data_IF_957727331504
#
_entry.id   IF_957727331504
#
_cell.length_a   1.000
_cell.length_b   1.000
_cell.length_c   1.000
_cell.angle_alpha   90.00
_cell.angle_beta   90.00
_cell.angle_gamma   90.00
#
_symmetry.space_group_name_H-M   'P 1'
#
loop_
_entity.id
_entity.type
_entity.pdbx_description
1 polymer ?
#
# COMPACT_ATOMS: atom_id res chain seq x y z
N UNK A 1 -2.34 -7.95 10.44
CA UNK A 1 -2.53 -6.23 10.38
C UNK A 1 -3.37 -6.27 9.49
N UNK A 2 -4.76 -5.99 9.16
CA UNK A 2 -5.28 -5.42 7.94
C UNK A 2 -5.25 -4.00 7.24
N UNK A 3 -4.83 -2.97 7.71
CA UNK A 3 -4.11 -2.14 6.69
C UNK A 3 -2.86 -2.39 6.39
N UNK A 4 -2.37 -1.73 5.16
CA UNK A 4 -1.82 -1.99 4.10
C UNK A 4 -1.18 -0.58 3.52
N UNK A 5 -0.23 -0.53 2.78
CA UNK A 5 0.11 0.80 2.04
C UNK A 5 1.06 0.26 0.92
N UNK A 6 0.97 1.65 0.43
CA UNK A 6 2.01 1.18 -1.08
C UNK A 6 2.96 2.79 -1.24
N UNK A 7 3.37 3.41 -1.60
CA UNK A 7 4.11 4.65 -2.21
C UNK A 7 3.45 4.46 -3.87
N UNK A 8 3.10 5.80 -4.35
CA UNK A 8 2.55 6.14 -5.40
C UNK A 8 3.95 6.95 -6.19
N UNK A 9 3.51 7.29 -6.99
CA UNK A 9 4.69 7.61 -8.09
C UNK A 9 4.67 9.31 -7.56
N UNK A 10 4.15 9.94 -7.00
CA UNK A 10 4.26 11.01 -6.18
C UNK A 10 5.13 10.75 -5.36
N UNK A 11 5.45 9.72 -4.61
CA UNK A 11 6.24 9.84 -3.40
C UNK A 11 5.02 9.54 -1.60
N UNK A 12 3.86 9.61 -1.94
CA UNK A 12 3.28 9.67 -1.51
C UNK A 12 2.56 8.13 -0.50
N UNK A 13 2.54 8.38 0.88
CA UNK A 13 1.76 6.78 1.09
C UNK A 13 0.35 6.60 1.35
N UNK A 14 -0.31 5.96 0.17
CA UNK A 14 -1.53 5.58 -0.21
C UNK A 14 -1.67 4.50 0.70
N UNK A 15 -2.88 3.96 1.78
CA UNK A 15 -3.47 3.49 2.55
C UNK A 15 -3.90 2.54 1.93
N UNK A 16 -4.64 1.20 2.16
CA UNK A 16 -5.30 0.31 1.98
C UNK A 16 -5.57 -0.63 2.24
N UNK A 17 -6.52 -1.46 2.32
CA UNK A 17 -7.19 -3.44 2.78
C UNK A 17 -7.00 -4.61 1.62
N UNK A 18 -6.33 -3.98 0.35
CA UNK A 18 -5.85 -4.81 -0.48
C UNK A 18 -4.67 -4.83 -0.29
N UNK A 19 -4.27 -6.28 -1.04
CA UNK A 19 -3.12 -7.02 -0.97
C UNK A 19 -2.26 -6.48 -2.30
N UNK A 20 -2.99 -5.69 -3.25
CA UNK A 20 -2.27 -5.11 -4.11
C UNK A 20 -2.48 -3.95 -4.53
N UNK A 21 -1.48 -2.78 -4.81
CA UNK A 21 -1.77 -1.89 -5.65
C UNK A 21 -2.65 -1.59 -7.11
N UNK A 22 -3.29 -0.19 -7.13
CA UNK A 22 -4.11 -0.17 -8.67
C UNK A 22 -3.28 -0.30 -10.14
N UNK A 23 -1.21 -0.26 -9.89
CA UNK A 23 -0.72 -0.98 -10.77
C UNK A 23 -0.37 -2.17 -10.79
N UNK A 24 -0.73 -3.59 -10.02
CA UNK A 24 -0.34 -4.72 -9.40
C UNK A 24 0.75 -4.83 -8.93
N UNK A 25 1.27 -3.98 -8.02
CA UNK A 25 2.23 -4.13 -7.36
C UNK A 25 2.26 -4.30 -5.93
N UNK A 26 2.94 -5.03 -5.19
CA UNK A 26 2.31 -5.79 -3.48
C UNK A 26 2.61 -4.61 -2.73
N UNK A 27 1.36 -4.39 -1.73
CA UNK A 27 1.09 -3.70 -0.92
C UNK A 27 2.07 -3.92 0.22
N UNK A 28 2.68 -2.86 1.73
CA UNK A 28 3.37 -3.60 2.80
C UNK A 28 3.00 -3.25 3.83
N UNK A 29 2.42 -4.07 4.88
CA UNK A 29 1.95 -3.82 6.16
C UNK A 29 2.45 -2.44 6.83
N UNK A 30 1.16 -1.86 7.16
CA UNK A 30 1.29 -0.43 7.99
C UNK A 30 1.14 -0.44 9.41
N UNK A 31 1.98 -1.62 9.93
CA UNK A 31 2.11 -1.72 11.13
C UNK A 31 3.42 -1.77 11.30
N UNK A 32 4.26 -1.22 12.20
CA UNK A 32 5.55 -1.08 12.41
C UNK A 32 6.43 -2.46 12.78
#
# INVERSE_FOLDING_TARGET
MYLQFYINDNGDKVYTTKKESPVGLATQSAHP
#
